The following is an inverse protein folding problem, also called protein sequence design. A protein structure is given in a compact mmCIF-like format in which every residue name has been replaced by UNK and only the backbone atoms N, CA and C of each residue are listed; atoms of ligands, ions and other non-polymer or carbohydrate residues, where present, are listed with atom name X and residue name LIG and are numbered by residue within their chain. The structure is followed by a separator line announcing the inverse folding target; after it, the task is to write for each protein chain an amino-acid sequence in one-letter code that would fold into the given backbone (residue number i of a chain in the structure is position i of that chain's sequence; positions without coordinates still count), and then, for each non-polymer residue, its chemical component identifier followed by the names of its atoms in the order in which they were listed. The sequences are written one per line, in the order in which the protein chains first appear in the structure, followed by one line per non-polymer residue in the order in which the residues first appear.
data_IF_108945174537
#
_entry.id   IF_108945174537
#
_cell.length_a   1.000
_cell.length_b   1.000
_cell.length_c   1.000
_cell.angle_alpha   90.00
_cell.angle_beta   90.00
_cell.angle_gamma   90.00
#
_symmetry.space_group_name_H-M   'P 1'
#
loop_
_entity.id
_entity.type
_entity.pdbx_description
1 polymer ?
#
# COMPACT_ATOMS: atom_id res chain seq x y z
N UNK A 1 -10.39 37.60 13.31
CA UNK A 1 -10.71 35.82 12.97
C UNK A 1 -9.43 35.42 13.37
N UNK A 2 -9.75 34.04 13.85
CA UNK A 2 -8.34 34.03 14.63
C UNK A 2 -8.24 32.90 14.36
N UNK A 3 -7.16 32.81 14.76
CA UNK A 3 -6.57 31.37 13.82
C UNK A 3 -6.51 29.77 14.48
N UNK A 4 -7.45 29.27 14.21
CA UNK A 4 -7.88 27.75 14.80
C UNK A 4 -7.27 26.74 14.15
N UNK A 5 -6.10 26.83 13.22
CA UNK A 5 -5.36 25.73 12.48
C UNK A 5 -4.05 25.23 13.66
N UNK A 6 -3.90 25.90 14.32
CA UNK A 6 -3.08 25.18 14.91
C UNK A 6 -2.85 24.14 15.96
N UNK A 7 -3.91 24.55 16.90
CA UNK A 7 -4.50 23.51 17.79
C UNK A 7 -4.47 22.04 17.72
N UNK A 8 -5.21 22.04 16.45
CA UNK A 8 -5.92 20.90 15.81
C UNK A 8 -5.19 20.27 15.15
N UNK A 9 -3.87 20.85 14.84
CA UNK A 9 -2.52 20.00 13.94
C UNK A 9 -1.73 18.98 15.03
N UNK A 10 -1.73 19.57 16.14
CA UNK A 10 -1.17 19.28 17.41
C UNK A 10 -1.78 18.44 18.05
N UNK A 11 -2.75 18.35 18.40
CA UNK A 11 -3.86 17.15 18.67
C UNK A 11 -3.38 16.09 18.24
N UNK A 12 -3.51 16.23 17.06
CA UNK A 12 -4.03 15.16 16.11
C UNK A 12 -2.60 13.92 16.41
N UNK A 13 -1.72 14.97 16.42
CA UNK A 13 0.01 14.35 16.07
C UNK A 13 0.13 13.78 17.47
N UNK A 14 -0.21 14.17 18.70
CA UNK A 14 0.15 13.42 19.93
C UNK A 14 -0.84 12.37 19.91
N UNK A 15 -1.65 12.53 19.54
CA UNK A 15 -3.24 11.24 19.27
C UNK A 15 -2.25 10.34 18.59
N UNK A 16 -1.71 9.96 17.50
CA UNK A 16 -0.70 9.37 16.74
C UNK A 16 0.19 8.84 17.75
N UNK A 17 0.82 9.61 18.15
CA UNK A 17 2.56 9.37 18.63
C UNK A 17 1.72 8.61 19.90
N UNK A 18 0.46 8.63 20.90
CA UNK A 18 0.08 7.89 21.66
C UNK A 18 -0.44 6.95 21.52
N UNK A 19 -0.92 6.05 20.31
CA UNK A 19 -0.72 4.83 19.39
C UNK A 19 0.04 4.74 19.60
N UNK A 20 1.65 5.15 18.71
CA UNK A 20 2.58 4.11 18.32
C UNK A 20 3.07 4.13 19.75
N UNK A 21 3.38 4.93 20.79
CA UNK A 21 3.81 4.51 22.42
C UNK A 21 3.10 3.29 22.83
N UNK A 22 1.32 3.08 22.75
CA UNK A 22 0.94 2.19 23.09
C UNK A 22 1.32 0.74 22.44
N UNK A 23 1.26 0.53 21.60
CA UNK A 23 1.74 -0.24 20.60
C UNK A 23 3.41 -0.56 20.85
N UNK A 24 4.32 0.28 21.21
CA UNK A 24 5.72 -0.48 21.64
C UNK A 24 6.05 -0.96 23.70
N UNK A 25 4.80 -0.48 23.90
CA UNK A 25 4.78 -0.84 25.88
C UNK A 25 3.84 -1.57 26.14
N UNK A 26 3.15 -2.02 25.29
CA UNK A 26 1.97 -3.28 25.61
C UNK A 26 2.64 -4.66 25.19
N UNK A 27 2.57 -5.78 26.18
CA UNK A 27 2.43 -6.62 25.82
C UNK A 27 1.33 -7.70 25.20
N UNK A 28 0.16 -6.89 25.43
CA UNK A 28 -0.74 -7.55 25.30
C UNK A 28 -0.93 -7.60 23.39
N UNK A 29 -1.16 -8.59 22.63
CA UNK A 29 -1.13 -8.49 21.24
C UNK A 29 -2.37 -8.57 21.05
N UNK A 30 -3.83 -8.56 21.40
CA UNK A 30 -5.15 -7.51 21.19
C UNK A 30 -4.73 -6.10 20.95
N UNK A 31 -4.19 -5.87 22.05
CA UNK A 31 -4.17 -3.84 21.93
C UNK A 31 -3.03 -3.70 21.13
N UNK A 32 -1.94 -4.38 20.81
CA UNK A 32 -1.69 -4.04 19.36
C UNK A 32 -2.44 -4.20 17.90
N UNK A 33 -2.92 -5.32 17.65
CA UNK A 33 -3.62 -5.29 16.63
C UNK A 33 -4.84 -4.20 16.70
N UNK A 34 -5.24 -3.49 17.76
CA UNK A 34 -6.28 -2.65 17.41
C UNK A 34 -5.81 -1.34 17.17
N UNK A 35 -4.52 -1.10 17.62
CA UNK A 35 -3.60 0.01 17.51
C UNK A 35 -2.83 -0.31 16.21
N UNK A 36 -2.96 -1.59 15.11
CA UNK A 36 -2.30 -1.20 13.76
C UNK A 36 -3.35 -1.23 13.36
N UNK A 37 -4.79 -1.82 13.51
CA UNK A 37 -5.94 -1.20 12.86
C UNK A 37 -6.09 -0.04 12.48
N UNK A 38 -6.45 1.25 14.17
CA UNK A 38 -6.30 2.38 14.10
C UNK A 38 -4.98 2.70 12.51
N UNK A 39 -4.36 2.07 12.90
CA UNK A 39 -3.16 3.49 12.40
C UNK A 39 -2.82 3.29 10.68
N UNK A 40 -3.75 1.60 10.11
CA UNK A 40 -4.05 0.94 8.73
C UNK A 40 -5.11 2.19 8.58
N UNK A 41 -6.12 2.39 9.10
CA UNK A 41 -7.30 3.38 8.98
C UNK A 41 -6.90 4.74 8.77
N UNK A 42 -6.05 5.11 9.74
CA UNK A 42 -5.46 6.93 9.72
C UNK A 42 -4.63 6.98 8.53
N UNK A 43 -3.94 5.95 8.09
CA UNK A 43 -3.12 5.86 6.86
C UNK A 43 -3.87 6.52 5.25
N UNK A 44 -5.02 6.26 5.69
CA UNK A 44 -5.91 6.55 4.43
C UNK A 44 -6.01 8.59 3.99
N UNK A 45 -5.83 9.02 5.43
CA UNK A 45 -6.32 10.31 4.95
C UNK A 45 -5.16 11.66 5.02
N UNK A 46 -5.13 11.84 3.71
CA UNK A 46 -3.70 12.60 3.39
C UNK A 46 -3.22 13.59 4.78
N UNK A 47 -4.44 14.44 5.58
CA UNK A 47 -3.34 15.07 6.23
C UNK A 47 -3.33 14.43 8.13
N UNK A 48 -2.97 12.92 8.07
CA UNK A 48 -1.92 12.06 8.71
C UNK A 48 -0.54 12.03 8.22
N UNK A 49 -0.38 11.86 6.70
CA UNK A 49 0.66 11.30 6.33
C UNK A 49 2.03 12.06 6.74
N UNK A 50 2.59 13.88 6.77
CA UNK A 50 3.67 14.17 7.49
C UNK A 50 3.85 13.72 9.04
N UNK A 51 2.41 12.95 9.68
CA UNK A 51 2.61 13.04 10.81
C UNK A 51 3.54 11.01 11.19
N UNK A 52 2.73 10.11 10.66
CA UNK A 52 2.71 9.09 10.41
C UNK A 52 4.26 9.11 9.94
N UNK A 53 4.89 9.69 9.04
CA UNK A 53 6.10 9.61 8.37
C UNK A 53 6.89 10.24 10.01
N UNK A 54 6.57 11.33 10.44
CA UNK A 54 7.66 11.87 11.58
C UNK A 54 7.80 10.44 12.62
N UNK A 55 6.47 9.68 12.83
CA UNK A 55 6.20 8.70 13.26
C UNK A 55 6.83 7.26 13.45
N UNK A 56 7.40 6.97 12.25
CA UNK A 56 7.83 6.16 11.56
C UNK A 56 6.73 5.11 11.44
N UNK A 57 5.75 5.37 11.32
CA UNK A 57 5.00 4.74 11.04
C UNK A 57 4.80 3.12 9.71
N UNK A 58 5.42 3.87 9.07
CA UNK A 58 6.47 2.97 7.52
C UNK A 58 7.01 2.19 7.82
N UNK A 59 8.00 2.04 8.88
CA UNK A 59 9.22 1.28 9.03
C UNK A 59 8.09 0.20 9.93
N UNK A 60 7.26 0.71 11.02
CA UNK A 60 6.67 -0.12 12.14
C UNK A 60 5.61 -1.16 11.03
N UNK A 61 5.02 -0.78 10.30
CA UNK A 61 4.55 -1.84 9.29
C UNK A 61 5.12 -2.58 8.23
N UNK A 62 6.39 -2.77 8.03
CA UNK A 62 7.28 -3.33 7.55
C UNK A 62 7.57 -3.98 8.31
N UNK A 63 7.80 -3.99 9.34
CA UNK A 63 8.18 -5.24 10.70
C UNK A 63 7.11 -6.44 10.53
N UNK A 64 5.93 -5.64 10.90
CA UNK A 64 4.75 -6.71 10.69
C UNK A 64 4.87 -7.57 9.88
N UNK A 65 4.60 -6.92 8.78
CA UNK A 65 4.88 -8.30 7.66
C UNK A 65 5.93 -9.33 7.87
N UNK A 66 7.07 -9.36 8.92
CA UNK A 66 7.39 -10.35 9.57
C UNK A 66 7.56 -11.24 10.42
N UNK A 67 6.38 -10.76 11.12
CA UNK A 67 6.02 -11.27 12.57
C UNK A 67 4.87 -12.53 12.22
N UNK A 68 4.95 -13.74 13.30
CA UNK A 68 4.03 -14.76 13.00
C UNK A 68 2.39 -14.64 13.00
N UNK A 69 2.40 -13.68 13.53
CA UNK A 69 1.10 -13.45 14.02
C UNK A 69 0.08 -12.49 12.78
N UNK A 70 -0.89 -13.38 12.31
CA UNK A 70 -1.40 -13.07 10.68
C UNK A 70 -2.10 -12.12 10.60
N UNK A 71 -2.53 -11.31 11.81
CA UNK A 71 -3.47 -10.02 12.08
C UNK A 71 -2.77 -9.10 11.99
N UNK A 72 -1.16 -9.00 12.85
CA UNK A 72 0.04 -8.09 12.41
C UNK A 72 0.18 -8.39 11.16
N UNK A 73 0.31 -9.27 10.47
CA UNK A 73 1.09 -9.00 8.88
C UNK A 73 -0.36 -8.20 8.08
N UNK A 74 -1.73 -8.85 8.16
CA UNK A 74 -2.65 -8.27 7.46
C UNK A 74 -2.91 -6.35 7.57
N UNK A 75 -2.63 -6.31 9.00
CA UNK A 75 -3.14 -4.85 9.57
C UNK A 75 -1.58 -3.71 8.99
N UNK A 76 -0.21 -4.42 9.33
CA UNK A 76 0.67 -4.09 8.43
C UNK A 76 0.23 -4.10 6.89
N UNK A 77 0.15 -5.03 6.43
CA UNK A 77 0.12 -4.66 4.78
C UNK A 77 -1.46 -3.95 4.32
N UNK A 78 -2.19 -4.32 5.04
CA UNK A 78 -3.09 -2.79 4.50
C UNK A 78 -2.90 -1.77 5.07
N UNK A 79 -1.84 -1.12 5.93
CA UNK A 79 -1.37 0.15 6.13
C UNK A 79 -0.77 0.42 4.67
N UNK A 80 0.20 -0.39 5.02
CA UNK A 80 1.22 -0.23 3.50
C UNK A 80 0.68 0.14 2.06
N UNK A 81 -0.35 -0.42 1.96
CA UNK A 81 -1.46 -0.50 0.67
C UNK A 81 -1.49 1.18 0.74
N UNK A 82 -2.20 1.74 2.09
CA UNK A 82 -2.85 2.80 2.28
C UNK A 82 -1.63 4.21 1.94
N UNK A 83 -0.16 3.89 2.60
CA UNK A 83 0.73 4.78 2.54
C UNK A 83 1.32 4.52 1.15
N UNK A 84 1.36 3.27 0.05
CA UNK A 84 2.18 3.28 -0.12
C UNK A 84 1.93 4.41 -2.05
N UNK A 85 0.69 4.77 -1.11
CA UNK A 85 0.13 6.24 -2.64
C UNK A 85 0.72 7.28 -2.17
N UNK A 86 1.43 7.73 -1.39
CA UNK A 86 2.50 8.72 -1.24
C UNK A 86 3.58 8.39 -2.08
N UNK A 87 4.13 9.12 -2.63
CA UNK A 87 5.74 9.06 -3.17
C UNK A 87 6.62 8.95 -1.82
N UNK A 88 7.08 9.65 -0.87
CA UNK A 88 7.98 9.54 0.67
C UNK A 88 7.58 8.71 1.09
N UNK A 89 6.59 8.08 1.40
CA UNK A 89 6.56 6.34 1.58
C UNK A 89 6.67 5.37 1.16
N UNK A 90 6.46 5.85 -0.60
CA UNK A 90 7.02 4.61 -1.53
C UNK A 90 8.63 4.71 -1.07
N UNK A 91 9.42 5.51 -1.25
CA UNK A 91 10.91 5.38 -1.32
C UNK A 91 11.05 5.05 0.06
N UNK A 92 10.63 4.87 1.20
CA UNK A 92 11.42 4.36 2.40
C UNK A 92 10.62 3.00 2.40
N UNK A 93 9.59 2.60 1.57
CA UNK A 93 9.07 0.68 1.10
C UNK A 93 10.21 0.56 0.32
N UNK A 94 10.73 1.39 -0.76
CA UNK A 94 11.77 0.53 -1.62
C UNK A 94 12.89 0.83 -1.04
N UNK A 95 13.11 0.96 -0.29
CA UNK A 95 14.75 1.61 0.78
C UNK A 95 14.67 0.23 1.76
N UNK A 96 13.84 -0.12 2.21
CA UNK A 96 13.44 -0.92 3.40
C UNK A 96 13.44 -2.55 2.70
N UNK A 97 13.98 -2.59 1.79
CA UNK A 97 12.97 -4.45 0.73
C UNK A 97 12.25 -4.65 0.96
N UNK A 98 11.34 -3.22 0.59
CA UNK A 98 9.72 -3.37 1.01
C UNK A 98 9.00 -4.37 -0.48
N UNK A 99 9.98 -4.51 -1.27
CA UNK A 99 9.48 -5.30 -2.30
C UNK A 99 9.05 -6.78 -2.32
N UNK A 100 10.13 -7.14 -1.70
CA UNK A 100 10.46 -8.47 -1.29
C UNK A 100 9.50 -8.98 -0.17
N UNK A 101 9.70 -8.22 0.92
CA UNK A 101 8.42 -8.42 2.18
C UNK A 101 6.85 -8.26 1.98
N UNK A 102 6.50 -7.20 0.95
CA UNK A 102 5.19 -7.26 -0.08
C UNK A 102 5.11 -8.75 -1.22
N UNK A 103 6.15 -8.87 -1.45
CA UNK A 103 6.38 -10.29 -2.22
C UNK A 103 5.85 -11.34 -1.82
N UNK A 104 6.40 -11.56 -0.61
CA UNK A 104 6.03 -12.91 0.22
C UNK A 104 4.62 -12.99 0.53
N UNK A 105 4.47 -11.84 1.03
CA UNK A 105 2.73 -11.79 1.68
C UNK A 105 2.04 -12.53 0.50
N UNK A 106 2.03 -12.41 -0.82
CA UNK A 106 1.08 -13.04 -2.06
C UNK A 106 1.04 -14.29 -1.45
N UNK A 107 1.64 -15.26 -1.08
CA UNK A 107 1.45 -16.65 -0.65
C UNK A 107 0.84 -16.66 0.78
N UNK A 108 0.38 -15.69 1.36
CA UNK A 108 -0.72 -15.47 2.30
C UNK A 108 -1.82 -16.46 2.08
N UNK A 109 -2.42 -17.19 3.32
CA UNK A 109 -3.51 -18.19 3.27
C UNK A 109 -4.88 -16.41 3.28
N UNK A 110 -4.51 -15.31 3.46
CA UNK A 110 -5.61 -14.95 3.65
C UNK A 110 -6.18 -13.50 2.39
N UNK A 111 -6.93 -13.15 2.01
CA UNK A 111 -7.38 -12.87 0.81
C UNK A 111 -7.16 -11.19 0.99
N UNK A 112 -7.48 -10.64 1.96
CA UNK A 112 -7.14 -9.45 2.33
C UNK A 112 -5.63 -9.05 2.49
N UNK A 113 -4.75 -9.82 2.64
CA UNK A 113 -3.28 -9.57 3.30
C UNK A 113 -2.98 -9.85 1.34
N UNK A 114 -3.25 -10.24 0.61
CA UNK A 114 -3.23 -11.06 -0.78
C UNK A 114 -3.46 -9.39 -1.77
N UNK A 115 -5.06 -9.26 -1.54
CA UNK A 115 -5.20 -8.19 -2.05
C UNK A 115 -4.39 -6.93 -2.05
N UNK A 116 -4.04 -6.94 -0.56
CA UNK A 116 -3.24 -5.17 -0.14
C UNK A 116 -1.65 -5.84 -0.80
N UNK A 117 -0.88 -6.91 -0.98
CA UNK A 117 0.14 -6.93 -1.46
C UNK A 117 0.21 -6.61 -2.66
N UNK A 118 -0.90 -7.29 -3.61
CA UNK A 118 -0.88 -6.95 -5.21
C UNK A 118 -1.04 -5.35 -5.05
N UNK A 119 -2.09 -4.89 -4.71
CA UNK A 119 -1.97 -3.37 -4.76
C UNK A 119 -0.91 -2.23 -4.74
N UNK A 120 -0.16 -2.79 -3.66
CA UNK A 120 1.08 -2.03 -2.72
C UNK A 120 1.86 -2.49 -3.78
N UNK A 121 2.54 -3.84 -4.68
CA UNK A 121 3.24 -4.05 -5.49
C UNK A 121 3.03 -3.29 -6.34
N UNK A 122 1.59 -2.62 -6.94
CA UNK A 122 1.12 -2.06 -7.91
C UNK A 122 1.71 -1.02 -8.00
N UNK A 123 1.38 -0.34 -6.82
CA UNK A 123 1.71 1.63 -6.54
C UNK A 123 3.87 1.27 -6.48
N UNK A 124 4.51 0.51 -6.08
CA UNK A 124 6.21 0.67 -5.73
C UNK A 124 6.07 -0.03 -6.92
N UNK A 125 5.96 -1.01 -7.79
CA UNK A 125 6.45 -1.39 -8.83
C UNK A 125 5.97 -0.96 -10.48
N UNK A 126 5.09 -0.99 -10.46
CA UNK A 126 4.08 -0.54 -11.78
C UNK A 126 5.03 0.59 -12.93
N UNK A 127 5.54 0.18 -13.55
CA UNK A 127 5.97 1.06 -14.90
C UNK A 127 4.37 1.29 -15.69
N UNK A 128 4.13 2.31 -16.24
CA UNK A 128 2.56 2.65 -16.70
C UNK A 128 2.56 1.62 -17.54
N UNK A 129 2.71 0.43 -18.02
CA UNK A 129 3.28 -0.44 -19.02
C UNK A 129 2.04 -1.56 -18.49
N UNK A 130 2.29 -2.12 -17.28
CA UNK A 130 2.00 -3.19 -16.06
C UNK A 130 0.10 -2.55 -16.03
N UNK A 131 -0.26 -1.23 -16.07
CA UNK A 131 -1.27 -1.11 -15.18
C UNK A 131 -2.23 -1.14 -16.70
N UNK A 132 -1.35 -0.37 -17.72
CA UNK A 132 -2.04 -0.50 -19.55
C UNK A 132 -2.34 -1.89 -19.57
N UNK A 133 -1.47 -2.93 -19.27
CA UNK A 133 -2.34 -4.47 -19.52
C UNK A 133 -3.73 -4.82 -18.67
N UNK A 134 -3.53 -4.50 -17.39
CA UNK A 134 -4.61 -4.41 -16.59
C UNK A 134 -6.10 -3.59 -16.62
N UNK A 135 -5.65 -2.46 -17.51
CA UNK A 135 -6.87 -1.68 -17.78
C UNK A 135 -7.47 -2.11 -18.78
N UNK A 136 -7.44 -3.03 -19.63
CA UNK A 136 -7.15 -4.07 -20.92
C UNK A 136 -8.36 -5.53 -20.53
N UNK A 137 -8.07 -5.81 -18.69
CA UNK A 137 -8.59 -7.24 -18.61
C UNK A 137 -10.18 -7.29 -18.83
N UNK A 138 -10.44 -8.33 -18.64
CA UNK A 138 -11.79 -8.74 -18.67
C UNK A 138 -12.24 -8.30 -17.39
N UNK A 139 -11.85 -8.93 -16.01
CA UNK A 139 -12.25 -9.03 -14.78
C UNK A 139 -12.47 -7.14 -14.44
N UNK A 140 -13.42 -6.60 -14.13
CA UNK A 140 -14.25 -5.06 -14.04
C UNK A 140 -13.19 -4.82 -12.96
N UNK A 141 -12.77 -5.39 -11.34
CA UNK A 141 -12.08 -4.81 -10.33
C UNK A 141 -10.87 -4.60 -11.08
N UNK A 142 -9.92 -5.31 -11.48
CA UNK A 142 -8.52 -4.89 -11.89
C UNK A 142 -8.38 -4.29 -13.35
N UNK A 143 -9.63 -4.14 -14.01
CA UNK A 143 -9.75 -2.86 -14.68
C UNK A 143 -9.71 -1.26 -14.33
N UNK A 144 -10.72 -1.33 -13.36
CA UNK A 144 -11.18 -0.02 -12.75
C UNK A 144 -9.89 0.13 -11.86
N UNK A 145 -9.66 -0.46 -11.18
CA UNK A 145 -8.28 -0.48 -9.89
C UNK A 145 -7.01 0.64 -11.38
N UNK A 146 -6.85 -0.47 -12.11
CA UNK A 146 -5.60 -0.02 -13.49
C UNK A 146 -6.29 1.90 -14.02
N UNK A 147 -7.68 2.07 -14.20
CA UNK A 147 -7.59 2.63 -14.87
C UNK A 147 -7.57 4.11 -13.94
N UNK A 148 -7.88 3.80 -12.55
CA UNK A 148 -7.63 5.15 -11.65
C UNK A 148 -6.47 5.72 -11.54
N UNK A 149 -5.40 3.91 -11.18
CA UNK A 149 -4.24 4.33 -10.76
C UNK A 149 -2.98 5.47 -12.54
N UNK A 150 -3.96 4.67 -13.49
CA UNK A 150 -3.41 5.90 -14.79
C UNK A 150 -3.36 7.02 -14.67
N UNK A 151 -4.77 7.14 -14.33
CA UNK A 151 -5.20 8.61 -14.22
C UNK A 151 -4.83 9.30 -13.13
N UNK A 152 -4.91 8.96 -11.60
CA UNK A 152 -4.47 9.68 -10.92
C UNK A 152 -2.79 9.41 -10.23
N UNK A 153 -2.18 8.39 -10.47
CA UNK A 153 -0.49 8.10 -10.32
C UNK A 153 0.33 8.62 -11.40
N UNK A 154 -0.01 8.47 -12.80
CA UNK A 154 0.94 7.98 -13.92
C UNK A 154 0.78 10.01 -14.93
N UNK A 155 2.00 10.24 -14.79
CA UNK A 155 1.56 11.24 -16.14
C UNK A 155 1.27 11.25 -17.43
N UNK A 156 0.95 11.95 -18.15
CA UNK A 156 0.72 11.36 -19.79
C UNK A 156 1.99 11.07 -20.26
N UNK A 157 3.41 11.03 -20.25
CA UNK A 157 4.41 10.48 -20.80
C UNK A 157 4.90 9.73 -20.57
N UNK A 158 4.51 9.34 -18.94
CA UNK A 158 4.40 7.38 -18.48
C UNK A 158 3.95 6.33 -19.43
N UNK A 159 2.63 7.35 -19.46
CA UNK A 159 1.66 6.14 -19.94
C UNK A 159 1.54 6.07 -21.55
N UNK A 160 2.13 6.87 -22.16
CA UNK A 160 2.72 7.04 -23.21
C UNK A 160 3.85 6.06 -24.01
N UNK A 161 4.52 6.13 -22.95
CA UNK A 161 6.22 5.78 -23.01
C UNK A 161 5.82 4.25 -22.62
N UNK A 162 4.82 3.73 -22.14
CA UNK A 162 4.35 2.49 -21.57
C UNK A 162 3.47 2.01 -22.38
N UNK A 163 2.50 2.47 -22.91
CA UNK A 163 2.08 2.16 -24.61
C UNK A 163 2.70 2.14 -25.78
N UNK A 164 3.72 2.85 -25.89
CA UNK A 164 4.69 2.26 -26.88
C UNK A 164 5.66 0.79 -26.39
N UNK A 165 5.58 0.93 -25.42
CA UNK A 165 6.56 -0.28 -24.65
C UNK A 165 5.59 -1.55 -25.27
N UNK A 166 4.74 -1.71 -24.59
CA UNK A 166 3.54 -2.39 -24.67
C UNK A 166 2.61 -3.40 -26.28
N UNK A 167 3.50 -1.93 -27.54
CA UNK A 167 2.75 -2.14 -28.79
C UNK A 167 4.20 -3.04 -29.35
N UNK A 168 5.61 -3.48 -28.55
CA UNK A 168 6.68 -4.16 -28.98
C UNK A 168 6.37 -4.88 -28.23
N UNK A 169 5.67 -5.88 -27.37
CA UNK A 169 5.56 -7.29 -26.99
C UNK A 169 4.12 -7.80 -26.92
N UNK A 170 3.76 -7.79 -28.21
CA UNK A 170 2.77 -8.96 -28.45
C UNK A 170 3.68 -10.80 -28.82
N UNK A 171 3.31 -11.41 -27.54
CA UNK A 171 2.75 -12.77 -27.78
C UNK A 171 3.06 -13.48 -26.20
N UNK A 172 2.02 -13.36 -25.57
CA UNK A 172 2.11 -14.81 -24.69
C UNK A 172 0.99 -14.39 -24.07
N UNK A 173 -0.25 -14.95 -24.55
CA UNK A 173 -1.38 -15.35 -23.92
C UNK A 173 -1.92 -16.58 -24.60
N UNK A 174 -0.90 -17.56 -24.27
CA UNK A 174 -1.24 -19.13 -25.09
C UNK A 174 -1.29 -20.24 -23.75
N UNK A 175 -2.33 -19.96 -23.10
CA UNK A 175 -2.94 -21.15 -21.86
C UNK A 175 -3.49 -22.06 -22.69
N UNK A 176 -3.14 -23.01 -23.09
CA UNK A 176 -4.37 -24.01 -23.57
C UNK A 176 -5.17 -24.64 -22.88
N UNK A 177 -6.59 -24.61 -22.68
CA UNK A 177 -7.27 -25.65 -21.84
C UNK A 177 -7.46 -26.68 -22.36
N UNK A 178 -7.65 -27.93 -21.30
CA UNK A 178 -7.82 -29.11 -21.22
C UNK A 178 -8.63 -29.83 -22.57
N UNK A 179 -9.05 -30.16 -23.43
CA UNK A 179 -10.05 -30.80 -23.72
C UNK A 179 -10.25 -31.84 -22.96
N UNK A 180 -11.84 -32.31 -22.65
CA UNK A 180 -12.73 -33.32 -22.80
C UNK A 180 -13.97 -32.68 -23.12
#
# INVERSE_FOLDING_TARGET
MWRKGSSEGSDRFEYLQTLVTEFQDTDSDEAKEQVLANLANFAYDPNNMEYLRELQVTDLFLDMLTEENENFVEFGMGGLCNLSMEPQCRDIILQNSGISLVTNCLSSQREETILSAITTLMNLITPSSCMLRFSLSESPRLRNLAAVFLQDCCTKEQVARAEHQMKGQQTAVGIPLPKD
#
